data_IF_614749914689
#
_entry.id   IF_614749914689
#
_cell.length_a   1.000
_cell.length_b   1.000
_cell.length_c   1.000
_cell.angle_alpha   90.00
_cell.angle_beta   90.00
_cell.angle_gamma   90.00
#
_symmetry.space_group_name_H-M   'P 1'
#
loop_
_entity.id
_entity.type
_entity.pdbx_description
1 polymer ?
#
# COMPACT_ATOMS: atom_id res chain seq x y z
N UNK A 1 -4.52 -19.41 19.08
CA UNK A 1 -5.29 -18.34 18.48
C UNK A 1 -6.68 -18.69 17.79
N UNK A 2 -7.76 -17.35 18.04
CA UNK A 2 -8.95 -17.36 17.28
C UNK A 2 -8.83 -16.95 15.89
N UNK A 3 -10.05 -18.02 15.32
CA UNK A 3 -9.91 -17.99 13.78
C UNK A 3 -10.77 -16.78 13.52
N UNK A 4 -10.21 -15.92 12.56
CA UNK A 4 -10.85 -14.84 12.02
C UNK A 4 -12.69 -15.07 11.67
N UNK A 5 -12.80 -15.96 11.48
CA UNK A 5 -14.35 -16.17 11.32
C UNK A 5 -14.74 -16.30 12.65
N UNK A 6 -14.38 -16.90 13.66
CA UNK A 6 -15.13 -16.94 14.74
C UNK A 6 -15.68 -15.27 15.87
N UNK A 7 -14.56 -14.59 15.63
CA UNK A 7 -14.58 -12.99 15.89
C UNK A 7 -15.97 -12.38 15.67
N UNK A 8 -16.67 -11.39 16.26
CA UNK A 8 -17.78 -10.42 16.42
C UNK A 8 -17.16 -9.45 15.20
N UNK A 9 -17.67 -8.81 14.65
CA UNK A 9 -17.03 -7.58 14.19
C UNK A 9 -17.83 -6.28 14.69
N UNK A 10 -16.41 -5.23 14.39
CA UNK A 10 -16.73 -4.41 15.24
C UNK A 10 -17.40 -3.26 14.58
N UNK A 11 -16.64 -2.71 13.71
CA UNK A 11 -16.92 -1.70 12.32
C UNK A 11 -16.87 -1.76 11.01
N UNK A 12 -17.36 -0.91 10.10
CA UNK A 12 -17.22 -0.97 8.36
C UNK A 12 -15.61 -1.46 8.32
N UNK A 13 -14.98 -1.71 7.09
CA UNK A 13 -13.37 -1.80 6.68
C UNK A 13 -13.19 -0.66 6.57
N UNK A 14 -13.42 0.25 6.25
CA UNK A 14 -12.73 1.95 5.79
C UNK A 14 -12.44 2.58 7.35
N UNK A 15 -12.85 1.90 8.60
CA UNK A 15 -13.09 2.26 9.86
C UNK A 15 -11.71 1.48 10.47
N UNK A 16 -12.00 0.37 10.24
CA UNK A 16 -10.84 -0.87 10.90
C UNK A 16 -9.53 -0.86 10.41
N UNK A 17 -9.36 -0.92 8.91
CA UNK A 17 -8.38 -0.49 8.33
C UNK A 17 -7.49 0.50 8.31
N UNK A 18 -6.37 0.67 8.98
CA UNK A 18 -5.66 2.38 8.84
C UNK A 18 -4.40 2.40 8.34
N UNK A 19 -3.62 3.71 8.56
CA UNK A 19 -2.33 3.91 8.07
C UNK A 19 -2.19 4.72 6.76
N UNK A 20 -1.55 5.00 6.54
CA UNK A 20 -1.22 5.99 5.38
C UNK A 20 -1.66 5.37 3.90
N UNK A 21 -1.21 4.16 3.64
CA UNK A 21 -1.88 3.36 2.53
C UNK A 21 -3.07 3.67 2.03
N UNK A 22 -4.38 3.27 3.61
CA UNK A 22 -5.38 3.18 3.27
C UNK A 22 -6.12 4.63 3.17
N UNK A 23 -5.48 5.46 3.86
CA UNK A 23 -5.58 7.34 3.50
C UNK A 23 -5.73 7.35 2.40
N UNK A 24 -4.69 7.01 2.20
CA UNK A 24 -4.40 7.51 0.43
C UNK A 24 -5.33 6.73 -0.79
N UNK A 25 -5.99 5.59 -0.56
CA UNK A 25 -6.66 4.87 -1.37
C UNK A 25 -7.84 5.04 -0.84
N UNK A 26 -8.63 5.60 0.11
CA UNK A 26 -9.72 6.09 0.50
C UNK A 26 -9.81 7.65 -0.55
N UNK A 27 -8.63 8.51 -0.08
CA UNK A 27 -9.22 10.02 -0.85
C UNK A 27 -9.24 9.60 -2.60
N UNK A 28 -8.16 8.67 -2.96
CA UNK A 28 -8.13 8.35 -4.56
C UNK A 28 -9.16 8.07 -4.71
N UNK A 29 -10.25 6.91 -3.99
CA UNK A 29 -11.84 6.42 -3.95
C UNK A 29 -12.83 7.63 -4.18
N UNK A 30 -12.81 8.69 -3.31
CA UNK A 30 -13.26 9.45 -3.06
C UNK A 30 -13.38 10.94 -4.14
N UNK A 31 -12.05 10.97 -4.66
CA UNK A 31 -11.86 11.38 -5.38
C UNK A 31 -12.08 11.22 -6.98
N UNK A 32 -12.10 10.06 -7.41
CA UNK A 32 -12.91 9.19 -8.46
C UNK A 32 -14.39 8.86 -8.24
N UNK A 33 -15.06 9.32 -7.01
CA UNK A 33 -16.39 9.13 -6.76
C UNK A 33 -16.65 7.40 -6.99
N UNK A 34 -15.43 6.64 -6.68
CA UNK A 34 -15.67 5.20 -6.76
C UNK A 34 -15.52 4.17 -5.68
N UNK A 35 -16.42 3.01 -6.10
CA UNK A 35 -16.49 2.07 -5.19
C UNK A 35 -15.15 1.42 -4.75
N UNK A 36 -14.46 1.39 -3.39
CA UNK A 36 -13.41 0.65 -3.04
C UNK A 36 -13.64 -1.01 -2.44
N UNK A 37 -13.37 -1.54 -3.22
CA UNK A 37 -12.79 -2.97 -2.36
C UNK A 37 -11.16 -2.90 -1.88
N UNK A 38 -11.18 -3.70 -0.88
CA UNK A 38 -10.14 -4.35 -0.25
C UNK A 38 -9.64 -5.06 -0.48
N UNK A 39 -8.93 -5.73 -0.92
CA UNK A 39 -7.98 -7.38 -1.11
C UNK A 39 -7.28 -7.78 0.54
N UNK A 40 -7.96 -8.26 1.15
CA UNK A 40 -7.73 -8.92 2.53
C UNK A 40 -7.25 -10.30 2.89
N UNK A 41 -5.90 -9.96 3.21
CA UNK A 41 -5.42 -11.63 3.96
C UNK A 41 -6.42 -12.32 4.27
N UNK A 42 -7.72 -12.11 5.23
CA UNK A 42 -8.13 -12.46 6.32
C UNK A 42 -9.38 -12.69 6.01
N UNK A 43 -9.83 -12.17 4.73
CA UNK A 43 -11.29 -11.87 4.42
C UNK A 43 -11.93 -12.59 2.83
N UNK A 44 -10.79 -12.18 1.82
CA UNK A 44 -10.93 -12.23 0.33
C UNK A 44 -10.73 -10.84 -0.07
N UNK A 45 -11.69 -10.64 -0.59
CA UNK A 45 -12.12 -9.20 -1.44
C UNK A 45 -13.62 -8.99 -0.61
N UNK A 46 -13.37 -7.53 -0.50
CA UNK A 46 -14.61 -6.73 0.91
C UNK A 46 -14.99 -5.43 0.29
N UNK A 47 -15.59 -4.75 0.30
CA UNK A 47 -16.06 -3.40 0.13
C UNK A 47 -15.65 -2.55 1.33
N UNK A 48 -15.49 -1.54 1.33
CA UNK A 48 -15.13 -0.37 2.54
C UNK A 48 -16.22 -0.06 3.21
N UNK A 49 -17.11 -0.55 3.13
CA UNK A 49 -18.64 -0.63 4.12
C UNK A 49 -18.67 -1.79 4.42
N UNK A 50 -18.33 -2.67 4.50
CA UNK A 50 -18.82 -4.09 5.10
C UNK A 50 -17.73 -4.25 6.66
N UNK A 51 -19.45 -4.88 7.08
CA UNK A 51 -18.43 -4.68 8.95
C UNK A 51 -17.02 -5.54 9.10
N UNK A 52 -16.01 -5.82 9.52
CA UNK A 52 -15.55 -6.26 10.13
C UNK A 52 -14.83 -6.70 10.83
N UNK A 53 -14.38 -7.92 11.77
CA UNK A 53 -13.56 -7.68 12.97
C UNK A 53 -12.35 -7.29 13.18
N UNK A 54 -11.78 -7.06 13.84
CA UNK A 54 -10.37 -6.98 14.43
C UNK A 54 -9.60 -7.71 14.51
N UNK A 55 -8.50 -8.26 13.35
CA UNK A 55 -7.69 -8.96 13.23
C UNK A 55 -6.24 -8.21 12.61
N UNK A 56 -5.30 -8.99 12.59
CA UNK A 56 -3.83 -8.44 12.06
C UNK A 56 -3.59 -10.12 11.04
N UNK A 57 -3.60 -9.74 9.80
CA UNK A 57 -3.31 -11.13 8.97
C UNK A 57 -2.30 -10.40 7.76
N UNK A 58 -1.26 -10.77 7.29
CA UNK A 58 -0.52 -10.30 6.13
C UNK A 58 -0.06 -11.61 4.88
N UNK A 59 0.02 -10.97 3.81
CA UNK A 59 1.20 -12.14 2.78
C UNK A 59 2.06 -11.48 2.62
N UNK A 60 2.85 -10.45 3.70
CA UNK A 60 3.73 -9.83 3.64
C UNK A 60 5.11 -10.35 4.63
N UNK A 61 6.12 -11.32 3.90
CA UNK A 61 6.95 -12.12 5.07
C UNK A 61 7.77 -11.14 5.71
N UNK A 62 8.08 -11.95 7.10
CA UNK A 62 8.63 -11.16 8.07
C UNK A 62 7.75 -10.26 8.91
N UNK A 63 6.89 -10.53 9.35
CA UNK A 63 5.75 -10.37 10.16
C UNK A 63 5.17 -11.64 11.12
N UNK A 64 5.08 -11.54 11.99
CA UNK A 64 4.40 -12.79 12.94
C UNK A 64 2.93 -13.41 12.54
N UNK A 65 2.32 -12.15 11.86
CA UNK A 65 0.73 -12.46 11.20
C UNK A 65 1.12 -12.55 10.18
N UNK A 66 1.84 -12.48 9.27
CA UNK A 66 2.10 -13.54 8.29
C UNK A 66 1.50 -15.07 8.11
N UNK A 67 0.46 -14.69 7.11
CA UNK A 67 -0.36 -15.67 7.19
C UNK A 67 0.23 -17.37 6.03
N UNK A 68 1.68 -17.17 5.07
CA UNK A 68 2.50 -17.87 4.47
C UNK A 68 3.20 -18.97 6.06
N UNK A 69 3.45 -18.34 6.96
CA UNK A 69 3.83 -18.99 7.79
C UNK A 69 3.61 -20.20 8.53
N UNK A 70 1.71 -20.19 8.01
CA UNK A 70 1.23 -21.01 8.93
C UNK A 70 0.17 -21.95 7.69
N UNK A 71 0.90 -21.99 6.45
CA UNK A 71 -0.01 -22.80 5.70
C UNK A 71 1.15 -23.93 5.21
N UNK A 72 0.93 -25.06 5.08
CA UNK A 72 1.71 -26.32 4.83
C UNK A 72 0.96 -26.77 2.98
N UNK A 73 2.10 -26.99 2.38
CA UNK A 73 1.57 -26.81 1.01
C UNK A 73 1.06 -26.19 0.12
N UNK A 74 0.76 -25.27 0.81
CA UNK A 74 0.16 -23.68 0.10
C UNK A 74 0.57 -22.60 -0.09
N UNK A 75 0.32 -21.80 -1.30
CA UNK A 75 0.80 -20.66 -1.94
C UNK A 75 -0.40 -19.56 -0.79
N UNK A 76 0.23 -18.43 -1.19
CA UNK A 76 -0.79 -17.32 -0.71
C UNK A 76 -1.80 -17.13 -1.43
N UNK A 77 -2.21 -17.46 -2.93
CA UNK A 77 -2.89 -17.91 -3.80
C UNK A 77 -4.13 -18.61 -3.36
N UNK A 78 -3.84 -19.25 -3.11
CA UNK A 78 -4.68 -21.09 -2.73
C UNK A 78 -5.04 -20.20 -1.69
N UNK A 79 -4.38 -19.99 -0.64
CA UNK A 79 -4.73 -19.49 0.60
C UNK A 79 -6.27 -18.41 0.44
N UNK A 80 -5.92 -17.63 -0.25
CA UNK A 80 -7.05 -16.15 -1.46
C UNK A 80 -8.12 -16.88 -1.69
N UNK A 81 -7.77 -18.21 -2.63
CA UNK A 81 -8.62 -18.38 -3.36
C UNK A 81 -9.70 -19.36 -2.44
N UNK A 82 -9.34 -19.75 -1.48
CA UNK A 82 -10.28 -20.45 -0.13
C UNK A 82 -10.66 -19.78 0.42
N UNK A 83 -10.21 -18.55 0.64
CA UNK A 83 -11.23 -17.75 1.21
C UNK A 83 -12.74 -17.08 0.38
N UNK A 84 -12.43 -17.24 -0.97
CA UNK A 84 -13.53 -16.69 -1.62
C UNK A 84 -13.00 -15.86 -2.53
N UNK A 85 -12.10 -15.34 -2.45
CA UNK A 85 -11.59 -13.94 -2.97
C UNK A 85 -11.33 -13.94 -4.68
N UNK A 86 -10.91 -15.25 -5.06
CA UNK A 86 -11.32 -15.33 -6.75
C UNK A 86 -12.33 -14.79 -7.11
N UNK A 87 -13.40 -16.21 -6.24
CA UNK A 87 -15.02 -16.08 -6.70
C UNK A 87 -15.16 -14.07 -6.67
N UNK A 88 -15.53 -14.01 -5.23
CA UNK A 88 -16.15 -12.33 -5.42
C UNK A 88 -15.61 -11.04 -6.39
N UNK A 89 -14.06 -11.19 -6.55
CA UNK A 89 -13.46 -10.66 -7.94
C UNK A 89 -13.95 -10.79 -8.71
N UNK A 90 -14.35 -12.30 -9.65
CA UNK A 90 -14.96 -12.38 -10.81
C UNK A 90 -16.60 -11.86 -11.06
N UNK A 91 -17.08 -11.87 -9.78
CA UNK A 91 -18.39 -11.63 -9.97
C UNK A 91 -18.58 -10.15 -9.33
N UNK A 92 -17.46 -9.18 -9.24
CA UNK A 92 -17.02 -8.06 -9.32
C UNK A 92 -17.07 -7.57 -10.60
N UNK A 93 -16.19 -8.05 -11.25
CA UNK A 93 -15.83 -7.43 -12.37
C UNK A 93 -16.95 -7.79 -13.25
N UNK A 94 -17.92 -8.96 -12.98
CA UNK A 94 -18.64 -9.64 -14.45
C UNK A 94 -20.02 -7.97 -13.61
N UNK A 95 -20.50 -7.80 -13.10
CA UNK A 95 -21.15 -6.82 -12.62
C UNK A 95 -21.06 -5.27 -12.55
N UNK A 96 -19.73 -5.21 -12.65
CA UNK A 96 -18.98 -3.69 -13.22
C UNK A 96 -18.99 -3.31 -14.61
N UNK A 97 -19.46 -2.09 -14.81
CA UNK A 97 -19.28 -1.29 -15.97
C UNK A 97 -17.95 -0.39 -16.30
N UNK A 98 -17.23 -0.14 -15.32
CA UNK A 98 -16.38 0.97 -15.24
C UNK A 98 -14.92 0.73 -15.50
N UNK A 99 -14.57 2.10 -15.25
CA UNK A 99 -12.69 1.36 -14.99
C UNK A 99 -12.55 0.84 -13.69
N UNK A 100 -11.77 -0.08 -13.84
CA UNK A 100 -11.34 -0.95 -12.60
C UNK A 100 -9.78 -0.87 -12.38
N UNK A 101 -9.33 -0.38 -11.49
CA UNK A 101 -8.07 0.22 -10.93
C UNK A 101 -7.81 -0.54 -9.53
N UNK A 102 -7.03 -1.44 -9.87
CA UNK A 102 -5.81 -2.48 -8.86
C UNK A 102 -4.71 -1.64 -8.73
N UNK A 103 -4.40 -1.11 -7.19
CA UNK A 103 -3.68 -0.58 -6.66
C UNK A 103 -2.96 -1.36 -5.65
N UNK A 104 -2.18 -2.09 -5.70
CA UNK A 104 -1.57 -3.56 -4.81
C UNK A 104 -0.11 -3.24 -5.05
N UNK A 105 0.53 -3.63 -3.52
CA UNK A 105 1.81 -3.61 -3.34
C UNK A 105 1.72 -5.28 -4.06
N UNK A 106 3.20 -5.46 -4.79
CA UNK A 106 3.62 -7.18 -4.89
C UNK A 106 2.85 -8.19 -4.69
N UNK A 107 3.59 -8.32 -3.22
CA UNK A 107 2.79 -9.41 -2.68
C UNK A 107 1.26 -9.27 -2.47
N UNK A 108 0.61 -8.71 -2.40
CA UNK A 108 -1.12 -8.75 -2.40
C UNK A 108 -1.09 -8.99 -4.30
N UNK A 109 -0.07 -8.33 -5.25
CA UNK A 109 -0.85 -8.51 -6.41
C UNK A 109 -0.47 -9.91 -7.26
N UNK A 110 0.69 -10.28 -6.48
CA UNK A 110 0.56 -12.10 -6.59
C UNK A 110 -0.50 -12.91 -6.14
N UNK A 111 -0.71 -12.62 -4.64
CA UNK A 111 -1.65 -13.03 -4.04
C UNK A 111 -3.30 -13.28 -5.17
N UNK A 112 -3.06 -12.45 -5.92
CA UNK A 112 -4.52 -12.39 -6.47
C UNK A 112 -4.38 -12.75 -8.10
N UNK A 113 -2.98 -12.84 -8.45
CA UNK A 113 -2.35 -13.19 -10.01
C UNK A 113 -3.45 -14.22 -10.58
N UNK A 114 -3.68 -14.93 -9.87
CA UNK A 114 -4.31 -16.29 -10.23
C UNK A 114 -5.67 -15.80 -10.89
N UNK A 115 -5.95 -14.71 -9.86
CA UNK A 115 -7.43 -14.03 -10.33
C UNK A 115 -7.77 -13.71 -11.45
N UNK A 116 -6.69 -12.96 -12.35
CA UNK A 116 -6.57 -12.68 -13.13
C UNK A 116 -6.15 -13.02 -14.54
N UNK A 117 -5.68 -14.08 -14.45
CA UNK A 117 -5.76 -15.21 -15.67
C UNK A 117 -6.37 -15.27 -16.58
N UNK A 118 -8.04 -15.48 -16.35
CA UNK A 118 -9.10 -15.81 -16.91
C UNK A 118 -10.04 -14.35 -17.66
N UNK A 119 -8.76 -12.80 -17.50
CA UNK A 119 -9.60 -11.92 -17.80
C UNK A 119 -9.87 -12.06 -19.37
N UNK A 120 -11.30 -11.62 -20.13
CA UNK A 120 -11.31 -11.02 -21.25
C UNK A 120 -10.43 -9.89 -21.84
N UNK A 121 -10.88 -9.65 -23.29
CA UNK A 121 -9.70 -8.32 -24.07
C UNK A 121 -10.46 -6.90 -23.52
N UNK A 122 -12.06 -7.44 -23.38
CA UNK A 122 -12.90 -6.38 -22.78
C UNK A 122 -12.42 -5.76 -21.57
N UNK A 123 -12.33 -6.79 -20.60
CA UNK A 123 -12.34 -6.56 -19.21
C UNK A 123 -10.73 -5.98 -18.71
N UNK A 124 -9.74 -6.88 -19.47
CA UNK A 124 -8.22 -6.18 -20.40
C UNK A 124 -8.30 -4.47 -20.29
N UNK A 125 -9.02 -4.25 -21.14
CA UNK A 125 -9.18 -2.77 -21.68
C UNK A 125 -9.72 -1.62 -20.69
N UNK A 126 -10.40 -2.38 -19.36
CA UNK A 126 -11.04 -1.44 -18.36
C UNK A 126 -9.99 -1.59 -17.34
N UNK A 127 -9.03 -2.47 -16.90
CA UNK A 127 -7.88 -2.55 -16.06
C UNK A 127 -7.18 -1.54 -15.93
N UNK A 128 -6.85 -0.57 -14.94
CA UNK A 128 -5.09 -0.03 -14.92
C UNK A 128 -4.78 -0.55 -13.29
N UNK A 129 -2.96 -1.01 -13.53
CA UNK A 129 -2.85 -1.65 -12.03
C UNK A 129 -1.51 -0.23 -11.80
N UNK A 130 -1.99 -0.38 -10.70
CA UNK A 130 -0.83 0.54 -10.23
C UNK A 130 -0.20 -0.25 -9.05
N UNK A 131 1.25 0.08 -9.47
CA UNK A 131 2.54 -0.67 -8.06
C UNK A 131 2.43 -1.96 -8.75
N UNK A 132 3.06 -3.07 -7.86
CA UNK A 132 3.19 -4.82 -8.18
C UNK A 132 4.05 -5.25 -8.86
N UNK A 133 5.33 -4.18 -9.23
CA UNK A 133 6.13 -4.95 -10.47
C UNK A 133 6.77 -6.06 -10.38
N UNK A 134 6.94 -6.51 -8.82
CA UNK A 134 7.81 -8.24 -9.00
C UNK A 134 6.73 -9.19 -8.59
N UNK A 135 5.74 -9.23 -10.27
CA UNK A 135 4.70 -10.30 -9.80
C UNK A 135 5.11 -11.69 -11.65
N UNK A 136 5.78 -12.61 -11.26
CA UNK A 136 6.18 -13.19 -12.29
C UNK A 136 4.47 -14.00 -13.14
N UNK A 137 4.24 -14.34 -11.86
CA UNK A 137 2.72 -15.35 -12.83
C UNK A 137 1.37 -13.79 -13.09
N UNK A 138 1.62 -13.29 -13.58
CA UNK A 138 0.58 -12.02 -14.04
C UNK A 138 0.49 -12.39 -15.39
N UNK A 139 -0.46 -12.37 -15.71
CA UNK A 139 -1.25 -12.23 -17.09
C UNK A 139 -0.56 -11.51 -17.78
N UNK A 140 0.73 -11.62 -19.12
CA UNK A 140 1.42 -10.65 -20.10
C UNK A 140 0.61 -9.81 -20.36
N UNK A 141 -0.88 -9.79 -20.34
CA UNK A 141 -1.72 -8.87 -21.28
C UNK A 141 -1.73 -7.87 -19.79
N UNK A 142 -1.97 -7.95 -19.01
CA UNK A 142 -2.01 -6.82 -18.00
C UNK A 142 -0.94 -6.22 -17.83
N UNK A 143 0.31 -6.35 -18.27
CA UNK A 143 1.37 -5.38 -18.37
C UNK A 143 1.04 -4.22 -19.16
N UNK A 144 0.89 -4.38 -20.50
CA UNK A 144 -0.04 -3.46 -21.36
C UNK A 144 -1.18 -2.54 -20.85
N UNK A 145 -1.83 -2.53 -19.46
CA UNK A 145 -2.77 -1.90 -19.09
C UNK A 145 -1.58 -1.23 -17.76
N UNK A 146 -0.69 -1.87 -17.22
CA UNK A 146 0.22 -0.91 -16.05
C UNK A 146 0.35 0.59 -15.99
N UNK A 147 0.03 1.16 -15.49
CA UNK A 147 0.55 2.47 -14.99
C UNK A 147 1.85 2.34 -15.04
N UNK A 148 2.83 3.25 -15.82
CA UNK A 148 4.60 3.34 -15.52
C UNK A 148 4.82 4.52 -14.25
N UNK A 149 4.23 4.54 -13.27
CA UNK A 149 4.56 4.76 -11.98
C UNK A 149 5.99 4.20 -11.73
N UNK A 150 6.86 4.78 -10.97
CA UNK A 150 8.53 4.87 -10.61
C UNK A 150 8.52 5.73 -9.36
N UNK A 151 9.74 5.51 -8.90
CA UNK A 151 10.36 6.35 -8.17
C UNK A 151 10.18 7.45 -7.89
N UNK A 152 10.57 8.26 -9.47
CA UNK A 152 10.06 9.46 -9.61
C UNK A 152 8.37 10.61 -8.82
N UNK A 153 7.99 9.74 -8.15
CA UNK A 153 6.82 9.91 -7.44
C UNK A 153 7.06 10.12 -5.62
N UNK A 154 8.63 9.31 -5.86
CA UNK A 154 8.91 9.82 -4.23
C UNK A 154 9.95 10.73 -4.72
N UNK A 155 9.90 11.35 -5.30
CA UNK A 155 10.81 12.66 -5.54
C UNK A 155 10.60 13.91 -5.30
N UNK A 156 11.44 15.06 -4.88
CA UNK A 156 11.33 16.38 -4.41
C UNK A 156 10.21 17.12 -5.14
N UNK A 157 10.08 16.76 -6.15
CA UNK A 157 8.13 17.30 -7.12
C UNK A 157 7.40 16.78 -6.84
N UNK A 158 7.15 15.64 -6.13
CA UNK A 158 6.32 15.07 -6.06
C UNK A 158 5.76 15.66 -4.45
N UNK A 159 3.85 15.55 -4.82
CA UNK A 159 2.83 16.28 -3.93
C UNK A 159 2.73 15.41 -3.25
N UNK A 160 2.86 13.64 -3.82
CA UNK A 160 2.66 12.73 -2.27
C UNK A 160 3.88 12.29 -2.14
N UNK A 161 4.70 12.51 -1.77
CA UNK A 161 6.09 11.52 -1.47
C UNK A 161 6.03 10.36 -0.41
N UNK A 162 6.46 9.40 -0.51
CA UNK A 162 6.01 8.23 0.91
C UNK A 162 7.00 7.19 0.64
N UNK A 163 6.86 5.92 0.94
CA UNK A 163 7.35 5.12 1.14
C UNK A 163 6.94 3.83 0.21
N UNK A 164 8.06 2.73 0.36
CA UNK A 164 7.35 2.13 -0.57
C UNK A 164 5.95 0.97 0.04
N UNK A 165 5.88 0.91 0.69
CA UNK A 165 4.84 0.63 1.52
C UNK A 165 3.06 0.97 1.21
N UNK A 166 3.43 2.58 0.91
CA UNK A 166 2.01 2.97 0.52
C UNK A 166 2.14 3.75 -0.50
N UNK A 167 3.20 3.26 -1.99
CA UNK A 167 3.38 3.83 -3.12
C UNK A 167 2.36 3.38 -3.85
N UNK A 168 1.18 2.01 -4.16
CA UNK A 168 0.65 2.11 -4.62
C UNK A 168 -0.43 2.76 -4.71
N UNK A 169 -1.18 3.01 -3.46
CA UNK A 169 -2.18 4.24 -3.08
C UNK A 169 -2.22 5.22 -3.32
N UNK A 170 -0.57 6.22 -3.08
CA UNK A 170 -0.40 7.33 -3.13
C UNK A 170 -0.34 7.30 -5.05
N UNK A 171 -0.21 6.39 -5.32
CA UNK A 171 0.45 6.69 -7.36
C UNK A 171 -1.40 6.39 -7.65
N UNK A 172 -2.60 5.55 -7.18
CA UNK A 172 -3.45 5.55 -7.67
C UNK A 172 -4.13 6.80 -7.85
N UNK A 173 -3.84 7.76 -6.07
CA UNK A 173 -4.31 8.86 -6.16
C UNK A 173 -3.75 10.01 -7.07
N UNK A 174 -2.58 10.25 -7.47
CA UNK A 174 -2.05 10.89 -7.88
C UNK A 174 -2.53 10.39 -9.82
N UNK A 175 -2.78 9.34 -9.98
CA UNK A 175 -3.69 8.96 -11.23
C UNK A 175 -4.97 9.80 -11.61
N UNK A 176 -5.65 9.31 -10.45
CA UNK A 176 -7.12 9.73 -10.30
C UNK A 176 -7.29 11.53 -10.13
N UNK A 177 -6.21 11.83 -9.70
CA UNK A 177 -6.40 13.60 -9.24
C UNK A 177 -6.06 14.23 -10.52
N UNK A 178 -4.87 13.74 -11.10
CA UNK A 178 -4.10 14.26 -12.29
C UNK A 178 -4.36 13.98 -13.42
N UNK A 179 -4.74 13.01 -14.01
CA UNK A 179 -4.85 12.28 -15.14
C UNK A 179 -5.87 11.88 -15.53
N UNK A 180 -6.79 10.86 -14.88
CA UNK A 180 -8.11 10.03 -14.90
C UNK A 180 -8.86 11.10 -14.74
N UNK A 181 -8.82 12.37 -13.91
CA UNK A 181 -10.44 13.67 -13.66
C UNK A 181 -9.89 14.65 -14.94
N UNK A 182 -8.90 14.71 -15.91
CA UNK A 182 -8.72 15.12 -16.99
C UNK A 182 -9.10 14.30 -18.00
N UNK A 183 -8.80 13.00 -18.79
CA UNK A 183 -9.09 12.40 -19.61
C UNK A 183 -10.28 11.16 -19.16
N UNK A 184 -10.81 10.99 -18.74
CA UNK A 184 -11.75 9.91 -18.09
C UNK A 184 -11.75 8.96 -18.91
N UNK A 185 -12.06 8.66 -20.26
CA UNK A 185 -12.40 7.99 -21.46
C UNK A 185 -11.75 7.49 -21.98
N UNK A 186 -10.35 8.03 -21.72
CA UNK A 186 -9.09 7.68 -22.64
C UNK A 186 -8.39 6.31 -22.67
N UNK A 187 -7.67 5.80 -23.16
CA UNK A 187 -7.20 4.01 -23.59
C UNK A 187 -6.58 4.13 -22.25
N UNK A 188 -6.00 2.98 -21.86
CA UNK A 188 -4.90 2.15 -21.45
C UNK A 188 -3.14 2.75 -21.89
N UNK A 189 -3.28 2.82 -22.91
CA UNK A 189 -2.09 3.38 -23.61
C UNK A 189 -1.93 5.13 -23.35
N UNK A 190 -3.24 5.41 -23.74
CA UNK A 190 -3.10 7.42 -23.50
C UNK A 190 -2.79 7.23 -22.01
N UNK A 191 -3.55 6.77 -20.91
CA UNK A 191 -3.36 6.85 -19.30
C UNK A 191 -2.29 6.56 -19.22
N UNK A 192 -1.43 5.76 -19.98
CA UNK A 192 -0.07 5.54 -19.81
C UNK A 192 1.01 6.52 -19.98
N UNK A 193 0.96 7.16 -21.41
CA UNK A 193 1.70 8.12 -21.79
C UNK A 193 1.30 9.87 -20.78
N UNK A 194 -0.05 9.60 -20.01
CA UNK A 194 -0.38 10.70 -19.65
C UNK A 194 0.50 10.63 -18.76
N UNK A 195 0.72 9.53 -17.64
CA UNK A 195 1.32 9.42 -16.35
C UNK A 195 2.75 9.59 -16.71
N UNK A 196 3.55 9.37 -17.83
CA UNK A 196 4.61 9.76 -18.55
C UNK A 196 4.93 10.96 -18.76
N UNK A 197 4.20 11.66 -19.02
CA UNK A 197 3.89 13.05 -19.46
C UNK A 197 3.71 13.68 -18.08
N UNK A 198 3.13 13.26 -17.20
CA UNK A 198 3.00 14.21 -15.56
C UNK A 198 4.00 13.97 -14.77
N UNK A 199 5.11 12.83 -15.33
CA UNK A 199 6.11 12.42 -14.05
C UNK A 199 7.31 13.08 -15.04
N UNK A 200 7.21 13.67 -15.84
CA UNK A 200 8.34 14.17 -17.07
C UNK A 200 9.01 15.07 -15.89
N UNK A 201 10.50 15.39 -16.32
CA UNK A 201 11.18 16.01 -15.33
C UNK A 201 10.98 16.19 -13.80
N UNK A 202 10.50 14.76 -13.33
CA UNK A 202 10.66 14.52 -11.94
C UNK A 202 11.82 13.63 -11.46
N UNK A 203 12.26 13.84 -10.51
CA UNK A 203 13.75 13.46 -9.87
C UNK A 203 13.59 12.25 -9.31
N UNK A 204 14.23 11.24 -9.44
CA UNK A 204 13.84 10.32 -8.45
C UNK A 204 14.25 10.51 -6.96
N UNK A 205 14.06 10.08 -6.02
CA UNK A 205 14.56 10.48 -4.69
C UNK A 205 15.75 10.31 -4.26
N UNK A 206 16.79 11.43 -3.78
CA UNK A 206 18.59 11.13 -3.85
C UNK A 206 18.29 10.74 -1.75
N UNK A 207 18.98 8.91 -2.22
CA UNK A 207 19.28 8.68 -0.83
C UNK A 207 20.41 9.58 0.13
N UNK A 208 19.76 10.50 0.71
CA UNK A 208 21.09 10.89 1.47
C UNK A 208 21.78 10.07 2.41
N UNK A 209 23.42 9.94 2.28
CA UNK A 209 23.65 9.40 2.71
C UNK A 209 23.57 10.06 4.42
N UNK A 210 23.05 9.83 5.14
CA UNK A 210 22.66 10.36 6.48
C UNK A 210 24.14 9.62 7.13
N UNK A 211 24.44 10.61 8.03
CA UNK A 211 25.42 10.01 9.27
C UNK A 211 24.56 8.53 9.85
N UNK A 212 25.69 7.50 9.87
CA UNK A 212 25.48 6.25 10.61
C UNK A 212 25.55 6.65 11.99
N UNK A 213 24.68 6.53 13.09
CA UNK A 213 24.97 6.48 14.20
C UNK A 213 24.59 4.63 15.55
N UNK A 214 25.56 4.71 16.26
CA UNK A 214 25.41 3.56 17.68
C UNK A 214 23.77 3.91 18.17
N UNK A 215 23.15 3.28 18.54
CA UNK A 215 21.87 2.98 19.57
C UNK A 215 22.21 3.73 20.74
N UNK A 216 23.48 3.98 21.31
CA UNK A 216 23.69 4.47 22.73
C UNK A 216 23.83 6.30 21.67
N UNK A 217 24.18 6.68 21.10
CA UNK A 217 24.07 8.07 20.13
C UNK A 217 22.68 8.54 19.93
N UNK A 218 22.32 7.45 19.24
CA UNK A 218 20.93 7.90 18.64
C UNK A 218 19.83 8.18 20.02
N UNK A 219 19.65 7.32 21.11
CA UNK A 219 19.21 7.29 21.53
C UNK A 219 19.54 8.72 22.42
N UNK A 220 20.89 9.04 23.09
CA UNK A 220 21.03 10.40 23.18
C UNK A 220 20.25 11.56 22.55
N UNK A 221 20.53 11.40 21.20
CA UNK A 221 19.76 12.66 20.63
C UNK A 221 18.24 12.48 20.71
N UNK A 222 17.93 11.46 20.67
CA UNK A 222 16.33 11.46 20.91
C UNK A 222 15.98 11.94 22.17
N UNK A 223 16.69 11.70 23.54
CA UNK A 223 16.57 12.18 24.90
C UNK A 223 16.42 13.73 24.61
N UNK A 224 17.61 14.17 23.94
CA UNK A 224 17.70 15.71 23.75
C UNK A 224 16.34 16.57 22.88
N UNK A 225 15.86 15.68 21.70
CA UNK A 225 15.10 16.28 21.39
C UNK A 225 13.54 15.43 21.51
N UNK A 226 13.46 15.34 22.56
CA UNK A 226 12.03 14.26 23.15
C UNK A 226 11.09 15.47 23.65
N UNK A 227 11.75 16.84 24.25
CA UNK A 227 10.45 18.28 24.44
C UNK A 227 10.15 18.64 23.23
N UNK A 228 10.98 18.90 21.95
CA UNK A 228 10.52 19.93 20.84
C UNK A 228 9.67 18.77 20.09
N UNK A 229 9.45 17.42 20.42
CA UNK A 229 8.76 16.52 19.21
C UNK A 229 7.73 16.20 20.14
N UNK A 230 7.31 16.60 21.45
CA UNK A 230 6.06 16.30 22.23
C UNK A 230 6.11 14.85 22.73
N UNK A 231 7.41 13.95 22.51
CA UNK A 231 7.46 12.15 22.99
C UNK A 231 6.90 11.85 21.34
N UNK A 232 6.30 12.83 20.45
CA UNK A 232 5.76 12.10 19.04
C UNK A 232 6.94 11.46 18.04
N UNK A 233 7.02 10.27 17.86
CA UNK A 233 8.41 9.29 17.58
C UNK A 233 7.99 9.98 16.16
N UNK A 234 6.90 10.08 15.27
CA UNK A 234 7.27 10.95 13.92
C UNK A 234 7.97 12.14 13.87
N UNK A 235 7.49 12.63 14.84
CA UNK A 235 8.13 14.09 14.49
C UNK A 235 9.74 13.75 14.87
N UNK A 236 10.07 13.09 16.12
CA UNK A 236 11.34 13.27 16.07
C UNK A 236 12.19 12.80 15.41
N UNK A 237 12.02 11.49 14.50
CA UNK A 237 11.96 10.63 12.97
C UNK A 237 12.46 12.19 11.92
N UNK A 238 11.64 12.81 12.15
CA UNK A 238 11.77 14.37 10.66
C UNK A 238 12.76 15.41 11.88
N UNK A 239 13.27 15.15 12.78
CA UNK A 239 14.30 16.00 13.70
C UNK A 239 15.58 15.52 13.19
N UNK A 240 15.49 14.12 12.93
CA UNK A 240 17.00 13.36 13.02
C UNK A 240 17.17 13.26 11.78
N UNK A 241 16.22 12.98 10.46
CA UNK A 241 16.45 13.23 8.90
C UNK A 241 16.52 14.09 8.76
N UNK A 242 15.47 15.56 8.73
CA UNK A 242 15.51 16.84 8.05
C UNK A 242 16.15 17.97 8.70
N UNK A 243 16.69 17.86 9.93
CA UNK A 243 17.61 18.84 10.66
C UNK A 243 18.87 18.19 10.55
N UNK A 244 18.80 17.07 11.38
CA UNK A 244 20.38 16.71 11.69
C UNK A 244 20.80 15.61 11.01
N UNK A 245 19.74 15.24 9.55
CA UNK A 245 20.82 14.68 8.54
C UNK A 245 21.62 12.95 8.60
N UNK A 246 21.02 12.82 10.20
CA UNK A 246 20.74 11.42 10.76
C UNK A 246 20.44 10.34 9.79
N UNK A 247 21.09 9.17 9.43
CA UNK A 247 20.37 7.78 8.90
C UNK A 247 20.12 6.69 9.97
N UNK A 248 18.79 6.59 10.40
CA UNK A 248 18.13 5.75 10.66
C UNK A 248 16.85 5.00 10.07
N UNK A 249 17.46 3.69 10.22
CA UNK A 249 16.19 2.72 9.67
C UNK A 249 14.89 2.75 10.71
N UNK A 250 13.42 2.65 10.50
CA UNK A 250 12.19 2.78 11.07
C UNK A 250 11.90 1.89 12.39
N UNK A 251 11.94 0.85 11.82
CA UNK A 251 12.37 -0.41 12.96
C UNK A 251 12.61 -0.06 14.16
N UNK A 252 14.50 0.35 13.89
CA UNK A 252 15.60 0.69 15.10
C UNK A 252 15.09 1.90 15.36
N UNK A 253 14.60 2.84 15.09
CA UNK A 253 14.46 3.90 15.83
C UNK A 253 12.54 4.08 16.55
N UNK A 254 11.75 2.74 15.96
CA UNK A 254 10.60 2.62 16.67
C UNK A 254 10.66 2.06 18.09
N UNK A 255 11.83 0.51 18.18
CA UNK A 255 12.44 0.21 18.79
C UNK A 255 12.91 0.85 19.91
N UNK A 256 14.31 1.97 19.84
CA UNK A 256 15.14 2.68 20.62
C UNK A 256 14.04 3.66 21.37
N UNK A 257 12.41 4.37 20.60
CA UNK A 257 11.64 5.17 20.88
C UNK A 257 10.81 4.65 21.74
N UNK A 258 10.28 3.36 22.00
CA UNK A 258 9.77 2.69 22.52
C UNK A 258 10.43 2.44 23.97
N UNK A 259 11.49 2.25 23.76
CA UNK A 259 12.53 1.89 25.66
C UNK A 259 12.68 3.30 26.06
N UNK A 260 12.81 4.49 25.23
CA UNK A 260 12.71 5.81 25.91
C UNK A 260 11.73 6.06 27.11
N UNK A 261 10.44 5.70 25.38
CA UNK A 261 8.88 5.93 26.34
C UNK A 261 8.68 5.46 28.22
N UNK A 262 9.30 4.03 27.81
CA UNK A 262 9.33 3.27 29.21
C UNK A 262 9.90 3.98 30.36
N UNK A 263 10.95 4.48 29.30
CA UNK A 263 12.27 4.96 30.98
C UNK A 263 11.67 6.49 31.44
N UNK A 264 10.77 7.17 30.44
CA UNK A 264 10.56 8.25 31.25
C UNK A 264 8.44 8.02 31.61
N UNK A 265 8.20 7.10 31.49
CA UNK A 265 6.91 6.25 32.00
C UNK A 265 6.82 6.16 33.31
N UNK A 266 8.61 5.53 34.14
CA UNK A 266 8.77 5.35 35.69
C UNK A 266 9.20 6.96 36.04
#
# INVERSE_FOLDING_TARGET
>A
MAKVATVETVAPAKDIYCGRSFVEAKKAADSAQAELHIVSAGLGLIHNQQDIPSYNLTVSKGSQDCILDKLQDHGDADWWAALGGHKTMNDLFDRSSGLIIIALPSPYLRMVAPALQGVSDALCERIRIVGGRDVPDLNPRLEGVRLPYDDRLDGPQSTLPGTRSDFASRAVRHFVENVLATEPLATAKDHAELVEIALAGWDRPSSKLGKRMSDRDLKSIVRDHWSRADGRSTKLLRILRDELNIACEQKRFARLTAEIREERAL
#
